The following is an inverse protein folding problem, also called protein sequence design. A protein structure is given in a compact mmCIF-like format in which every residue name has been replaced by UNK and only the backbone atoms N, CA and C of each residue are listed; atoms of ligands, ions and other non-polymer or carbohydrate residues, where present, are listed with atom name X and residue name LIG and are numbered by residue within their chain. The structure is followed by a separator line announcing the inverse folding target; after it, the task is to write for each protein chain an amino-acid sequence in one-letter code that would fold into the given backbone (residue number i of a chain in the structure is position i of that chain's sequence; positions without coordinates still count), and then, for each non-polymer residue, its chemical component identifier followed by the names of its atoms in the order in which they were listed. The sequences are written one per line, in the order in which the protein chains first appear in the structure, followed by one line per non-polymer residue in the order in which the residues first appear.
data_IF_716161982430
#
_entry.id   IF_716161982430
#
_cell.length_a   1.000
_cell.length_b   1.000
_cell.length_c   1.000
_cell.angle_alpha   90.00
_cell.angle_beta   90.00
_cell.angle_gamma   90.00
#
_symmetry.space_group_name_H-M   'P 1'
#
loop_
_entity.id
_entity.type
_entity.pdbx_description
1 polymer ?
#
# COMPACT_ATOMS: atom_id res chain seq x y z
N UNK A 1 37.53 -26.92 43.62
CA UNK A 1 38.05 -25.25 43.30
C UNK A 1 37.02 -24.82 42.63
N UNK A 2 36.62 -23.33 43.47
CA UNK A 2 37.03 -22.33 42.73
C UNK A 2 36.98 -21.84 42.09
N UNK A 3 36.37 -20.82 40.95
CA UNK A 3 35.58 -20.05 41.37
C UNK A 3 34.80 -19.26 40.52
N UNK A 4 32.77 -19.14 40.81
CA UNK A 4 32.45 -18.67 40.46
C UNK A 4 32.69 -16.85 40.14
N UNK A 5 32.57 -16.31 38.90
CA UNK A 5 32.55 -14.58 38.92
C UNK A 5 31.46 -14.52 38.40
N UNK A 6 30.87 -12.97 38.76
CA UNK A 6 29.59 -12.40 38.74
C UNK A 6 29.53 -11.06 37.84
N UNK A 7 28.39 -10.94 37.32
CA UNK A 7 27.64 -9.58 37.28
C UNK A 7 26.48 -9.56 36.82
N UNK A 8 25.14 -9.49 37.33
CA UNK A 8 25.01 -8.35 37.92
C UNK A 8 23.77 -7.64 37.33
N UNK A 9 21.93 -8.07 37.20
CA UNK A 9 21.09 -7.16 37.74
C UNK A 9 20.18 -6.62 36.80
N UNK A 10 19.23 -6.81 36.59
CA UNK A 10 17.82 -5.69 36.22
C UNK A 10 17.16 -6.95 36.54
N UNK A 11 16.31 -7.29 37.23
CA UNK A 11 14.71 -6.16 38.16
C UNK A 11 13.90 -5.73 36.76
N UNK A 12 12.70 -6.68 36.35
CA UNK A 12 11.39 -6.44 36.73
C UNK A 12 10.88 -7.08 36.35
N UNK A 13 9.81 -8.04 37.17
CA UNK A 13 8.58 -8.51 36.64
C UNK A 13 7.55 -8.59 36.50
N UNK A 14 6.65 -8.74 35.13
CA UNK A 14 5.45 -9.27 35.66
C UNK A 14 4.64 -8.90 36.38
N UNK A 15 3.43 -8.33 35.51
CA UNK A 15 1.91 -7.67 36.24
C UNK A 15 0.68 -8.48 34.93
N UNK A 16 0.36 -9.41 36.02
CA UNK A 16 -0.92 -10.38 35.29
C UNK A 16 -2.13 -9.63 35.83
N UNK A 17 -3.33 -9.98 34.35
CA UNK A 17 -4.33 -10.14 34.60
C UNK A 17 -5.36 -9.72 35.91
N UNK A 18 -6.48 -9.13 35.18
CA UNK A 18 -7.94 -8.65 36.08
C UNK A 18 -9.02 -8.84 35.23
N UNK A 19 -9.78 -10.09 35.10
CA UNK A 19 -10.96 -9.97 34.77
C UNK A 19 -12.06 -9.84 35.71
N UNK A 20 -13.24 -8.84 35.44
CA UNK A 20 -14.41 -8.97 36.30
C UNK A 20 -15.54 -8.78 35.43
N UNK A 21 -16.06 -9.66 35.69
CA UNK A 21 -17.78 -9.86 34.66
C UNK A 21 -18.77 -8.80 35.82
N UNK A 22 -19.47 -7.89 34.74
CA UNK A 22 -20.70 -7.29 35.40
C UNK A 22 -21.66 -7.62 34.54
N UNK A 23 -22.80 -7.82 35.29
CA UNK A 23 -24.02 -8.31 34.43
C UNK A 23 -24.97 -7.24 34.75
N UNK A 24 -26.46 -7.84 33.38
CA UNK A 24 -26.86 -6.88 33.58
C UNK A 24 -28.15 -5.26 33.72
N UNK A 25 -28.12 -4.56 32.55
CA UNK A 25 -30.03 -4.32 32.79
C UNK A 25 -30.31 -3.77 31.32
N UNK A 26 -31.73 -4.39 30.68
CA UNK A 26 -32.22 -3.81 29.53
C UNK A 26 -33.05 -2.71 29.41
N UNK A 27 -32.93 -1.55 29.29
CA UNK A 27 -34.29 -0.58 29.75
C UNK A 27 -34.39 -0.47 27.73
N UNK A 28 -35.69 -0.53 27.36
CA UNK A 28 -36.54 0.09 26.79
C UNK A 28 -36.91 1.12 27.29
N UNK A 29 -36.73 2.15 26.59
CA UNK A 29 -37.36 3.48 26.23
C UNK A 29 -37.29 4.03 24.73
N UNK A 30 -38.90 4.42 24.23
CA UNK A 30 -38.80 5.01 23.29
C UNK A 30 -38.45 6.54 22.96
N UNK A 31 -38.16 7.24 21.78
CA UNK A 31 -37.84 8.57 21.81
C UNK A 31 -38.44 8.86 20.77
N UNK A 32 -40.04 9.43 20.25
CA UNK A 32 -40.51 10.32 19.45
C UNK A 32 -39.90 11.57 19.20
N UNK A 33 -39.24 11.25 17.85
CA UNK A 33 -38.51 12.49 17.60
C UNK A 33 -38.75 12.76 15.78
N UNK A 34 -40.10 13.69 15.92
CA UNK A 34 -40.38 14.95 14.38
C UNK A 34 -38.71 14.65 13.32
N UNK A 35 -40.06 14.70 12.28
CA UNK A 35 -40.41 14.96 10.88
C UNK A 35 -39.25 15.98 10.25
N UNK A 36 -38.36 15.62 9.16
CA UNK A 36 -38.39 16.80 8.18
C UNK A 36 -38.10 16.27 7.07
N UNK A 37 -39.17 16.57 6.26
CA UNK A 37 -39.73 15.55 5.18
C UNK A 37 -38.51 16.80 3.95
N UNK A 38 -37.56 16.26 3.40
CA UNK A 38 -37.28 16.96 2.44
C UNK A 38 -37.39 15.89 1.11
N UNK A 39 -38.62 16.55 0.51
CA UNK A 39 -38.91 16.08 -0.85
C UNK A 39 -37.61 15.74 -2.05
N UNK A 40 -37.12 14.71 -2.62
CA UNK A 40 -36.52 14.22 -3.34
C UNK A 40 -37.56 13.50 -4.54
N UNK A 41 -37.56 14.11 -5.61
CA UNK A 41 -38.16 13.92 -7.05
C UNK A 41 -37.91 12.47 -7.39
N UNK A 42 -38.72 11.39 -8.58
CA UNK A 42 -38.80 10.39 -8.46
C UNK A 42 -37.96 10.49 -9.96
N UNK A 43 -36.69 9.88 -10.32
CA UNK A 43 -35.97 9.71 -11.23
C UNK A 43 -36.24 8.21 -11.54
N UNK A 44 -36.22 7.43 -13.15
CA UNK A 44 -36.98 6.41 -13.67
C UNK A 44 -36.00 5.56 -13.92
N UNK A 45 -36.50 4.29 -13.82
CA UNK A 45 -35.48 2.73 -13.64
C UNK A 45 -34.55 2.61 -15.13
N UNK A 46 -33.89 2.02 -14.84
CA UNK A 46 -32.41 1.20 -15.25
C UNK A 46 -32.89 0.94 -16.62
N UNK A 47 -31.98 1.50 -17.74
CA UNK A 47 -32.25 0.84 -19.48
C UNK A 47 -30.79 0.85 -19.90
N UNK A 48 -31.16 -0.25 -20.15
CA UNK A 48 -29.94 -1.13 -21.41
C UNK A 48 -28.03 -0.78 -21.19
N UNK A 49 -27.88 -2.31 -20.90
CA UNK A 49 -26.63 -2.19 -21.14
C UNK A 49 -25.51 -2.42 -22.52
N UNK A 50 -24.99 -1.04 -22.72
CA UNK A 50 -24.40 -0.93 -23.99
C UNK A 50 -23.11 -1.60 -24.33
N UNK A 51 -23.01 -2.59 -25.68
CA UNK A 51 -22.17 -3.59 -25.65
C UNK A 51 -20.82 -2.43 -26.15
N UNK A 52 -19.75 -2.48 -25.45
CA UNK A 52 -18.65 -1.86 -26.24
C UNK A 52 -18.09 -2.81 -26.83
N UNK A 53 -18.16 -2.42 -28.42
CA UNK A 53 -17.01 -2.92 -29.33
C UNK A 53 -15.74 -3.18 -29.25
N UNK A 54 -15.32 -3.98 -29.79
CA UNK A 54 -14.15 -4.40 -29.47
C UNK A 54 -12.63 -4.09 -30.85
N UNK A 55 -11.66 -3.61 -30.40
CA UNK A 55 -10.68 -2.83 -31.50
C UNK A 55 -9.65 -2.13 -29.94
N UNK A 56 -8.27 -2.39 -30.00
CA UNK A 56 -7.69 -2.74 -30.95
C UNK A 56 -5.97 -3.67 -30.15
N UNK A 57 -4.94 -4.38 -30.84
CA UNK A 57 -3.98 -4.94 -30.35
C UNK A 57 -3.05 -4.57 -29.31
N UNK A 58 -2.05 -4.85 -28.24
CA UNK A 58 -1.11 -4.68 -27.85
C UNK A 58 0.32 -5.63 -28.60
N UNK A 59 1.32 -4.36 -29.43
CA UNK A 59 2.42 -5.50 -29.80
C UNK A 59 3.28 -5.73 -28.40
N UNK A 60 3.27 -7.47 -28.84
CA UNK A 60 4.13 -7.52 -27.88
C UNK A 60 5.73 -7.87 -28.24
N UNK A 61 6.57 -7.39 -27.34
CA UNK A 61 7.85 -7.68 -27.24
C UNK A 61 9.08 -8.63 -27.07
N UNK A 62 9.47 -9.31 -28.47
CA UNK A 62 9.98 -10.60 -28.02
C UNK A 62 11.44 -10.16 -27.79
N UNK A 63 11.88 -10.77 -26.77
CA UNK A 63 12.96 -10.66 -26.55
C UNK A 63 13.94 -12.10 -27.40
N UNK A 64 14.62 -11.69 -28.39
CA UNK A 64 15.89 -12.46 -28.60
C UNK A 64 17.26 -12.09 -28.57
N UNK A 65 17.66 -12.93 -27.65
CA UNK A 65 19.25 -13.03 -27.05
C UNK A 65 19.90 -13.53 -28.90
N UNK A 66 21.34 -13.10 -29.08
CA UNK A 66 22.61 -13.24 -29.36
C UNK A 66 22.68 -14.12 -31.49
N UNK A 67 23.02 -13.02 -31.79
CA UNK A 67 24.03 -14.36 -32.61
C UNK A 67 25.11 -13.06 -33.08
N UNK A 68 26.57 -13.74 -33.31
CA UNK A 68 27.68 -13.00 -33.95
C UNK A 68 27.92 -12.77 -35.85
N UNK A 69 27.70 -12.12 -35.83
CA UNK A 69 28.08 -11.65 -37.32
C UNK A 69 29.39 -10.46 -37.48
N UNK A 70 30.37 -11.36 -37.68
CA UNK A 70 31.50 -10.06 -38.37
C UNK A 70 32.04 -10.10 -39.85
N UNK A 71 31.72 -8.85 -40.19
CA UNK A 71 31.96 -8.43 -41.45
C UNK A 71 32.49 -6.58 -41.68
N UNK A 72 33.54 -6.43 -42.45
CA UNK A 72 34.75 -5.10 -42.03
C UNK A 72 33.97 -3.93 -42.67
N UNK A 73 34.80 -2.83 -41.95
CA UNK A 73 35.86 -2.20 -42.80
C UNK A 73 34.97 -0.87 -43.81
N UNK A 74 34.62 0.65 -42.88
CA UNK A 74 34.37 1.88 -43.46
C UNK A 74 35.80 2.49 -42.84
N UNK A 75 36.92 3.16 -43.41
CA UNK A 75 37.70 4.04 -43.06
C UNK A 75 36.90 5.65 -43.73
N UNK A 76 36.96 6.65 -42.48
CA UNK A 76 37.04 8.28 -42.56
C UNK A 76 35.79 8.84 -41.86
N UNK A 77 36.43 9.99 -41.21
CA UNK A 77 37.79 10.93 -41.92
C UNK A 77 38.56 11.53 -40.07
N UNK A 78 39.89 11.60 -40.52
CA UNK A 78 40.29 12.30 -39.55
C UNK A 78 39.83 13.95 -39.01
N UNK A 79 39.64 13.96 -38.17
CA UNK A 79 38.65 15.62 -37.71
C UNK A 79 39.95 16.15 -36.87
N UNK A 80 40.47 17.45 -37.25
CA UNK A 80 41.68 18.09 -36.95
C UNK A 80 42.30 18.31 -35.60
N UNK A 81 43.55 17.87 -35.50
CA UNK A 81 44.33 18.16 -34.24
C UNK A 81 44.36 19.97 -34.55
N UNK A 82 43.24 20.44 -33.06
CA UNK A 82 43.93 22.16 -32.33
C UNK A 82 43.04 22.05 -31.68
N UNK A 83 43.65 22.00 -30.32
CA UNK A 83 43.89 22.97 -29.50
C UNK A 83 44.59 21.91 -28.38
N UNK A 84 45.70 21.99 -27.96
CA UNK A 84 46.40 21.63 -26.51
C UNK A 84 45.60 22.29 -25.58
N UNK A 85 44.80 21.21 -24.66
CA UNK A 85 44.20 21.89 -23.11
C UNK A 85 45.62 22.17 -22.55
N UNK A 86 46.23 23.12 -22.25
CA UNK A 86 47.09 23.37 -21.52
C UNK A 86 46.41 23.74 -20.08
N UNK A 87 45.53 23.72 -19.38
CA UNK A 87 44.39 24.06 -18.91
C UNK A 87 44.86 22.96 -17.26
N UNK A 88 45.27 22.75 -16.73
CA UNK A 88 45.42 21.59 -15.71
C UNK A 88 46.31 22.25 -14.45
N UNK A 89 47.10 22.75 -14.96
CA UNK A 89 48.26 23.15 -13.16
C UNK A 89 47.54 24.71 -12.78
N UNK A 90 46.76 25.31 -13.58
CA UNK A 90 46.47 26.73 -13.23
C UNK A 90 45.15 26.29 -12.32
N UNK A 91 44.03 25.44 -12.69
CA UNK A 91 42.91 25.21 -12.72
C UNK A 91 42.70 24.30 -10.89
N UNK A 92 44.17 23.76 -10.59
CA UNK A 92 44.01 22.99 -9.16
C UNK A 92 44.97 24.10 -8.12
N UNK A 93 45.53 24.99 -8.90
CA UNK A 93 46.54 25.42 -7.88
C UNK A 93 45.24 27.08 -7.56
N UNK A 94 44.46 27.54 -8.33
CA UNK A 94 42.95 28.21 -7.76
C UNK A 94 41.89 27.23 -6.63
N UNK A 95 41.88 26.00 -7.04
CA UNK A 95 40.98 25.33 -6.07
C UNK A 95 41.90 25.01 -5.05
N UNK A 96 43.27 24.77 -4.82
CA UNK A 96 43.88 24.55 -3.38
C UNK A 96 43.78 25.58 -2.66
N UNK A 97 44.34 27.00 -3.56
CA UNK A 97 44.47 28.73 -3.12
C UNK A 97 42.65 28.98 -2.27
N UNK A 98 42.02 28.14 -2.81
CA UNK A 98 40.31 29.15 -2.65
C UNK A 98 40.24 27.89 -1.35
N UNK A 99 40.18 26.80 -1.46
CA UNK A 99 40.19 26.34 0.00
C UNK A 99 40.83 26.42 1.41
N UNK A 100 41.98 26.94 0.99
CA UNK A 100 42.71 27.16 2.33
C UNK A 100 42.74 28.41 2.61
N UNK A 101 42.19 29.27 1.77
CA UNK A 101 41.08 31.07 1.89
C UNK A 101 39.88 30.40 2.36
N UNK A 102 39.56 29.85 2.24
CA UNK A 102 37.92 29.11 3.32
C UNK A 102 37.91 28.79 4.32
N UNK A 103 39.04 28.19 4.46
CA UNK A 103 39.41 27.11 6.17
C UNK A 103 40.15 28.38 7.03
N UNK A 104 40.69 29.60 6.35
CA UNK A 104 41.07 31.04 7.10
C UNK A 104 40.07 32.19 6.90
N UNK A 105 39.22 31.49 6.70
CA UNK A 105 37.61 32.91 6.46
C UNK A 105 37.90 34.23 5.75
N UNK A 106 39.00 33.88 5.47
CA UNK A 106 39.51 34.87 4.26
C UNK A 106 38.44 35.43 3.19
N UNK A 107 37.17 35.04 3.23
CA UNK A 107 36.64 35.33 1.79
C UNK A 107 35.15 35.78 2.34
N UNK A 108 34.38 37.14 1.57
CA UNK A 108 33.23 37.18 1.99
C UNK A 108 32.22 36.25 0.49
N UNK A 109 30.90 35.76 0.93
CA UNK A 109 30.08 35.23 0.09
C UNK A 109 29.43 36.51 -0.52
N UNK A 110 29.38 36.50 -1.74
CA UNK A 110 28.76 37.62 -2.37
C UNK A 110 27.74 37.34 -2.83
N UNK A 111 27.37 35.92 -3.44
CA UNK A 111 26.54 35.43 -3.94
C UNK A 111 26.18 33.63 -4.19
N UNK A 112 25.47 32.98 -3.96
CA UNK A 112 25.51 31.41 -4.47
C UNK A 112 24.34 31.24 -4.27
N UNK A 113 24.62 30.36 -5.87
CA UNK A 113 23.17 29.42 -5.96
C UNK A 113 23.31 28.09 -5.80
N UNK A 114 22.15 27.29 -5.78
CA UNK A 114 22.56 25.98 -5.41
C UNK A 114 21.36 25.37 -6.03
N UNK A 115 21.20 24.32 -7.38
CA UNK A 115 20.30 23.67 -7.85
C UNK A 115 20.52 22.38 -7.68
N UNK A 116 19.68 21.74 -6.83
CA UNK A 116 19.55 20.58 -5.66
C UNK A 116 21.09 19.85 -5.50
N UNK A 117 21.85 19.52 -6.11
CA UNK A 117 23.22 18.76 -5.68
C UNK A 117 24.37 19.63 -6.26
N UNK A 118 24.02 20.98 -6.90
CA UNK A 118 25.07 21.56 -7.83
C UNK A 118 25.21 22.86 -7.37
N UNK A 119 25.66 23.61 -7.51
CA UNK A 119 26.17 25.40 -7.08
C UNK A 119 27.38 25.49 -7.41
N UNK A 120 27.22 27.48 -7.53
CA UNK A 120 27.75 28.21 -7.91
C UNK A 120 27.99 28.70 -7.17
N UNK A 121 29.06 29.85 -6.70
CA UNK A 121 29.64 31.10 -5.57
C UNK A 121 30.14 31.77 -6.40
N UNK A 122 29.84 33.30 -6.14
CA UNK A 122 30.56 34.14 -5.90
C UNK A 122 31.19 35.01 -4.81
N UNK A 123 32.59 34.46 -4.58
CA UNK A 123 33.26 34.88 -3.67
C UNK A 123 34.53 36.10 -3.11
N UNK A 124 34.20 36.76 -2.35
CA UNK A 124 36.07 37.77 -2.99
C UNK A 124 36.72 38.07 -1.83
N UNK A 125 38.04 38.21 -1.82
CA UNK A 125 38.89 38.01 -0.89
C UNK A 125 39.35 39.91 -0.98
N UNK A 126 38.94 40.72 0.45
CA UNK A 126 39.40 41.76 0.39
C UNK A 126 40.70 41.92 0.37
N UNK A 127 41.41 40.96 0.97
CA UNK A 127 42.75 41.28 1.00
C UNK A 127 43.49 41.90 -0.08
N UNK A 128 43.39 40.81 -1.19
CA UNK A 128 43.71 41.29 -3.06
C UNK A 128 43.12 41.95 -3.92
N UNK A 129 41.61 41.94 -3.20
CA UNK A 129 40.73 42.74 -4.29
C UNK A 129 40.46 41.68 -5.46
N UNK A 130 40.85 39.87 -5.33
CA UNK A 130 40.42 39.29 -5.72
C UNK A 130 38.83 38.22 -5.70
N UNK A 131 38.11 38.30 -6.86
CA UNK A 131 36.99 37.22 -6.81
C UNK A 131 36.90 36.17 -7.23
N UNK A 132 36.82 34.99 -6.87
CA UNK A 132 36.58 33.36 -7.13
C UNK A 132 35.59 33.46 -7.18
N UNK A 133 34.99 32.62 -8.90
CA UNK A 133 33.90 32.06 -8.96
C UNK A 133 34.29 30.94 -8.59
N UNK A 134 33.10 30.37 -8.29
CA UNK A 134 33.05 28.30 -8.12
C UNK A 134 32.50 27.83 -9.16
N UNK A 135 32.60 26.59 -10.03
CA UNK A 135 31.10 25.24 -9.71
C UNK A 135 31.15 24.39 -9.11
N UNK A 136 30.49 23.98 -8.14
CA UNK A 136 31.14 22.80 -7.11
C UNK A 136 29.72 22.14 -7.14
N UNK A 137 29.99 20.76 -6.99
CA UNK A 137 28.54 19.70 -6.58
C UNK A 137 29.20 19.29 -4.94
N UNK A 138 28.06 19.54 -4.33
CA UNK A 138 27.46 19.35 -3.12
C UNK A 138 28.98 20.14 -2.42
N UNK A 139 29.93 19.76 -1.95
CA UNK A 139 31.10 20.15 -1.06
C UNK A 139 32.39 20.26 -2.15
N UNK A 140 32.44 19.65 -3.38
CA UNK A 140 33.61 19.28 -3.76
C UNK A 140 33.76 20.42 -5.17
N UNK A 141 34.62 20.94 -5.26
CA UNK A 141 34.98 22.23 -5.96
C UNK A 141 35.44 21.49 -7.57
N UNK A 142 34.69 21.52 -8.31
CA UNK A 142 35.18 21.18 -9.79
C UNK A 142 35.92 22.56 -10.86
N UNK A 143 35.36 23.76 -11.10
CA UNK A 143 35.90 24.71 -11.35
C UNK A 143 35.80 26.07 -10.31
N UNK A 144 37.37 26.70 -10.43
CA UNK A 144 37.33 27.77 -9.69
C UNK A 144 38.10 28.53 -10.69
N UNK A 145 37.69 29.70 -10.69
CA UNK A 145 38.16 31.09 -11.26
C UNK A 145 38.20 32.25 -10.95
N UNK A 146 39.61 32.66 -11.21
CA UNK A 146 39.84 33.52 -10.13
C UNK A 146 40.08 34.90 -11.09
N UNK A 147 39.45 36.19 -10.36
CA UNK A 147 39.98 37.15 -11.45
C UNK A 147 39.64 38.14 -10.28
N UNK A 148 40.51 39.73 -10.96
CA UNK A 148 40.31 41.16 -10.06
C UNK A 148 39.12 41.86 -10.97
N UNK A 149 38.62 40.94 -11.88
CA UNK A 149 37.90 42.61 -12.65
C UNK A 149 36.44 41.47 -12.87
N UNK A 150 35.60 42.63 -11.63
CA UNK A 150 34.11 41.84 -10.93
C UNK A 150 32.65 42.10 -12.11
N UNK A 151 32.81 43.10 -13.28
CA UNK A 151 32.27 42.63 -14.31
C UNK A 151 32.99 41.34 -15.26
N UNK A 152 33.69 40.47 -14.94
CA UNK A 152 34.27 39.39 -15.58
C UNK A 152 33.51 38.41 -14.64
N UNK A 153 33.63 38.42 -13.08
CA UNK A 153 33.27 37.65 -12.37
C UNK A 153 31.83 37.17 -12.30
N UNK A 154 31.02 38.68 -12.31
CA UNK A 154 29.88 38.30 -12.87
C UNK A 154 29.28 37.58 -13.70
N UNK A 155 29.71 37.66 -14.79
CA UNK A 155 29.62 37.00 -16.05
C UNK A 155 29.46 35.66 -16.42
N UNK A 156 31.20 34.94 -15.39
CA UNK A 156 31.14 33.75 -15.55
C UNK A 156 30.55 33.25 -14.05
N UNK A 157 29.67 34.24 -13.21
CA UNK A 157 29.00 33.72 -11.93
C UNK A 157 27.24 33.18 -12.96
N UNK A 158 26.97 34.24 -13.47
CA UNK A 158 26.05 34.09 -14.57
C UNK A 158 26.12 32.98 -15.17
N UNK A 159 26.78 32.39 -15.90
CA UNK A 159 27.17 31.42 -16.58
C UNK A 159 27.02 30.18 -16.00
N UNK A 160 27.79 29.43 -14.78
CA UNK A 160 28.05 28.75 -13.48
C UNK A 160 26.54 28.48 -13.22
N UNK A 161 25.90 29.77 -12.38
CA UNK A 161 24.23 29.38 -12.18
C UNK A 161 23.51 28.94 -13.30
N UNK A 162 23.55 29.06 -14.57
CA UNK A 162 22.66 28.81 -15.79
C UNK A 162 23.31 27.16 -16.16
N UNK A 163 24.55 26.79 -16.00
CA UNK A 163 25.03 25.56 -15.74
C UNK A 163 24.32 24.39 -14.74
N UNK A 164 24.49 25.15 -13.94
CA UNK A 164 23.94 24.02 -12.78
C UNK A 164 22.92 23.46 -12.86
N UNK A 165 21.83 24.49 -13.02
CA UNK A 165 20.35 24.13 -13.55
C UNK A 165 20.36 22.98 -14.61
N UNK A 166 20.98 23.01 -15.78
CA UNK A 166 20.88 21.91 -16.76
C UNK A 166 21.49 20.71 -15.99
N UNK A 167 22.46 20.84 -14.80
CA UNK A 167 23.24 19.60 -14.45
C UNK A 167 22.14 19.19 -13.00
N UNK A 168 21.65 19.98 -12.64
CA UNK A 168 20.84 19.42 -12.04
C UNK A 168 19.25 18.68 -11.96
N UNK A 169 19.08 19.05 -13.66
CA UNK A 169 18.00 18.37 -13.87
C UNK A 169 17.26 17.05 -14.05
N UNK A 170 18.45 16.25 -14.40
CA UNK A 170 18.36 14.62 -14.36
C UNK A 170 18.04 13.93 -12.84
N UNK A 171 19.18 14.74 -12.05
CA UNK A 171 18.63 14.87 -10.38
C UNK A 171 17.58 14.86 -10.11
N UNK A 172 16.99 16.27 -10.15
CA UNK A 172 15.52 16.38 -9.56
C UNK A 172 14.75 15.48 -10.38
N UNK A 173 14.84 15.13 -11.72
CA UNK A 173 13.57 14.51 -11.94
C UNK A 173 14.07 13.09 -11.50
N UNK A 174 14.70 12.85 -11.19
CA UNK A 174 15.21 11.26 -10.60
C UNK A 174 14.75 11.22 -8.86
N UNK A 175 14.34 12.21 -8.19
CA UNK A 175 13.91 12.33 -6.80
C UNK A 175 12.41 12.79 -7.26
N UNK A 176 12.20 13.26 -8.16
CA UNK A 176 10.62 13.73 -8.31
C UNK A 176 10.06 12.13 -8.94
N UNK A 177 10.65 11.34 -9.55
CA UNK A 177 10.29 9.96 -10.01
C UNK A 177 10.24 8.60 -9.42
N UNK A 178 11.63 8.96 -7.87
CA UNK A 178 11.02 8.12 -7.08
C UNK A 178 10.38 8.59 -5.84
N UNK A 179 9.66 9.59 -5.68
CA UNK A 179 8.32 10.23 -4.60
C UNK A 179 7.33 9.33 -5.43
N UNK A 180 7.26 10.11 -6.44
CA UNK A 180 5.84 9.37 -7.06
C UNK A 180 6.16 7.93 -7.53
N UNK A 181 6.91 6.97 -7.57
CA UNK A 181 7.07 5.55 -7.30
C UNK A 181 6.46 4.68 -6.00
N UNK A 182 7.18 5.58 -4.68
CA UNK A 182 7.28 5.25 -3.39
C UNK A 182 5.63 5.57 -3.51
N UNK A 183 4.80 6.56 -3.85
CA UNK A 183 3.53 7.02 -3.60
C UNK A 183 2.80 5.58 -4.15
N UNK A 184 2.80 5.65 -5.42
CA UNK A 184 2.23 4.02 -6.29
C UNK A 184 2.39 3.11 -5.49
N UNK A 185 3.13 2.39 -5.17
CA UNK A 185 4.07 1.43 -4.47
C UNK A 185 3.52 1.32 -2.89
N UNK A 186 2.86 2.55 -2.36
CA UNK A 186 2.21 2.57 -0.94
C UNK A 186 0.74 2.23 -1.44
N UNK A 187 -0.27 3.11 -2.80
CA UNK A 187 -1.30 2.72 -2.86
C UNK A 187 -1.44 1.48 -3.30
N UNK A 188 -0.86 0.73 -4.01
CA UNK A 188 -0.60 -0.47 -4.44
C UNK A 188 -0.57 -1.95 -2.78
N UNK A 189 -0.17 -1.34 -2.55
CA UNK A 189 -0.05 -2.26 -0.76
C UNK A 189 -1.64 -1.97 -0.06
N UNK A 190 -2.27 -0.53 0.05
CA UNK A 190 -3.42 -0.50 0.23
C UNK A 190 -4.08 -1.31 -0.53
N UNK A 191 -4.26 -0.70 -1.87
CA UNK A 191 -5.67 -2.02 -2.45
C UNK A 191 -5.27 -3.53 -2.51
N UNK A 192 -3.90 -3.95 -2.40
CA UNK A 192 -4.10 -5.39 -1.93
C UNK A 192 -4.20 -5.66 -0.70
N UNK A 193 -4.01 -4.99 0.29
CA UNK A 193 -4.59 -5.44 2.02
C UNK A 193 -5.94 -5.51 1.79
N UNK A 194 -6.66 -4.68 1.11
CA UNK A 194 -8.21 -4.81 1.13
C UNK A 194 -8.56 -5.51 0.24
N UNK A 195 -8.25 -6.35 -0.95
CA UNK A 195 -8.43 -7.17 -1.66
C UNK A 195 -8.71 -8.60 -0.50
N UNK A 196 -7.61 -8.55 0.02
CA UNK A 196 -7.24 -9.70 0.70
C UNK A 196 -8.48 -9.50 1.87
N UNK A 197 -8.31 -8.52 2.70
CA UNK A 197 -10.07 -8.67 2.95
C UNK A 197 -11.01 -9.05 2.59
N UNK A 198 -11.52 -8.44 1.45
CA UNK A 198 -12.73 -8.91 0.85
C UNK A 198 -12.83 -10.17 0.29
N UNK A 199 -11.26 -11.04 -0.05
CA UNK A 199 -11.36 -12.18 -0.34
C UNK A 199 -11.54 -12.81 0.87
N UNK A 200 -11.01 -12.37 2.40
CA UNK A 200 -11.16 -13.13 3.39
C UNK A 200 -12.84 -13.50 3.64
N UNK A 201 -13.48 -12.43 3.96
CA UNK A 201 -15.06 -12.00 4.02
C UNK A 201 -16.15 -13.01 2.78
N UNK A 202 -15.45 -13.08 1.79
CA UNK A 202 -16.55 -13.87 0.77
C UNK A 202 -15.85 -14.95 1.24
N UNK A 203 -14.98 -15.79 1.75
CA UNK A 203 -14.79 -17.09 2.00
C UNK A 203 -15.18 -17.76 3.40
N UNK A 204 -15.58 -16.27 4.32
CA UNK A 204 -16.63 -16.87 5.51
C UNK A 204 -17.81 -16.59 5.30
N UNK A 205 -18.08 -16.08 4.40
CA UNK A 205 -19.62 -16.33 4.16
C UNK A 205 -20.10 -17.07 3.19
N UNK A 206 -19.21 -17.78 2.58
CA UNK A 206 -19.76 -18.85 1.95
C UNK A 206 -19.56 -20.03 2.65
N UNK A 207 -19.00 -20.44 3.86
CA UNK A 207 -18.61 -21.24 4.73
C UNK A 207 -20.24 -20.78 5.75
N UNK A 208 -20.40 -20.10 6.31
CA UNK A 208 -21.20 -19.56 6.93
C UNK A 208 -22.86 -20.11 6.19
N UNK A 209 -22.87 -19.67 4.62
CA UNK A 209 -24.26 -20.12 4.11
C UNK A 209 -23.76 -21.60 3.93
N UNK A 210 -22.99 -22.75 3.29
CA UNK A 210 -22.71 -24.06 3.42
C UNK A 210 -22.80 -24.78 5.04
N UNK A 211 -22.76 -24.33 6.30
CA UNK A 211 -22.96 -24.70 7.29
C UNK A 211 -24.71 -24.27 7.68
N UNK A 212 -25.55 -23.41 7.41
CA UNK A 212 -26.75 -22.73 7.00
C UNK A 212 -27.40 -23.93 6.32
N UNK A 213 -27.25 -24.04 5.13
CA UNK A 213 -27.61 -25.12 4.06
C UNK A 213 -27.86 -26.63 4.74
N UNK A 214 -26.47 -27.05 5.28
CA UNK A 214 -26.35 -28.20 6.45
C UNK A 214 -27.21 -28.60 7.25
N UNK A 215 -27.35 -27.08 7.92
CA UNK A 215 -28.37 -27.68 8.96
C UNK A 215 -29.71 -27.63 8.65
N UNK A 216 -30.27 -26.82 8.14
CA UNK A 216 -31.44 -26.91 7.36
C UNK A 216 -32.04 -28.21 6.51
N UNK A 217 -31.07 -29.21 5.98
CA UNK A 217 -31.34 -30.35 5.14
C UNK A 217 -31.09 -31.57 6.51
N UNK A 218 -30.69 -31.43 7.71
CA UNK A 218 -30.56 -32.10 9.12
C UNK A 218 -31.70 -31.78 9.86
N UNK A 219 -32.05 -30.63 9.40
CA UNK A 219 -33.44 -30.26 10.46
C UNK A 219 -35.10 -31.10 9.36
N UNK A 220 -34.67 -30.89 8.03
CA UNK A 220 -35.87 -31.37 7.14
C UNK A 220 -36.17 -32.76 8.05
N UNK A 221 -34.90 -33.22 7.59
CA UNK A 221 -34.67 -34.98 7.51
C UNK A 221 -35.37 -35.47 8.82
N UNK A 222 -34.67 -34.48 9.83
CA UNK A 222 -35.07 -34.83 11.62
C UNK A 222 -37.08 -34.52 11.49
N UNK A 223 -37.31 -33.86 11.01
CA UNK A 223 -39.00 -33.13 10.80
C UNK A 223 -39.75 -34.35 10.13
N UNK A 224 -39.34 -34.66 8.95
CA UNK A 224 -39.93 -36.24 8.51
C UNK A 224 -39.88 -37.24 9.10
N UNK A 225 -38.58 -37.65 10.02
CA UNK A 225 -38.66 -38.72 10.78
C UNK A 225 -39.06 -38.31 11.73
N UNK A 226 -39.92 -37.50 12.71
CA UNK A 226 -40.71 -37.03 13.85
C UNK A 226 -41.92 -37.61 12.96
N UNK A 227 -42.44 -36.59 11.79
CA UNK A 227 -43.77 -36.63 11.53
C UNK A 227 -44.11 -38.36 11.27
N UNK A 228 -43.32 -38.97 10.70
CA UNK A 228 -43.62 -40.79 10.40
C UNK A 228 -43.80 -41.01 11.64
N UNK A 229 -42.68 -41.00 12.71
CA UNK A 229 -43.24 -41.40 13.96
C UNK A 229 -44.61 -41.33 14.95
N UNK A 230 -44.90 -39.94 14.81
CA UNK A 230 -46.14 -39.61 15.02
C UNK A 230 -47.07 -40.23 14.38
N UNK A 231 -47.47 -40.60 13.41
CA UNK A 231 -48.65 -40.96 12.76
C UNK A 231 -48.36 -42.17 12.90
N UNK A 232 -47.30 -43.50 12.93
CA UNK A 232 -47.04 -44.83 13.77
C UNK A 232 -47.96 -44.42 14.88
N UNK A 233 -47.56 -43.78 15.83
CA UNK A 233 -47.84 -43.98 17.28
C UNK A 233 -49.42 -43.36 17.36
N UNK A 234 -50.31 -42.37 16.23
CA UNK A 234 -51.48 -42.14 16.25
C UNK A 234 -52.62 -43.49 15.84
N UNK A 235 -51.47 -44.18 14.54
CA UNK A 235 -52.09 -45.71 14.41
C UNK A 235 -51.97 -46.47 15.30
N UNK A 236 -51.25 -47.05 16.33
CA UNK A 236 -51.37 -47.93 17.84
C UNK A 236 -52.29 -47.14 18.55
N UNK A 237 -52.17 -45.77 18.61
CA UNK A 237 -53.49 -45.25 19.50
C UNK A 237 -54.80 -46.26 19.10
N UNK A 238 -55.10 -45.75 17.85
CA UNK A 238 -56.22 -45.53 17.35
C UNK A 238 -56.55 -47.14 17.41
N UNK A 239 -56.17 -48.11 16.94
CA UNK A 239 -55.69 -49.71 17.29
C UNK A 239 -56.12 -49.95 18.75
N UNK A 240 -55.48 -49.73 19.46
CA UNK A 240 -55.57 -49.86 21.37
C UNK A 240 -57.18 -49.42 21.61
N UNK A 241 -57.67 -47.95 21.05
CA UNK A 241 -58.78 -47.56 21.15
C UNK A 241 -60.14 -48.44 20.67
N UNK A 242 -59.52 -49.04 19.65
CA UNK A 242 -60.49 -50.26 18.89
C UNK A 242 -60.56 -51.38 19.63
N UNK A 243 -59.64 -51.62 19.88
CA UNK A 243 -59.59 -53.08 20.96
C UNK A 243 -60.50 -53.07 22.77
N UNK A 244 -59.91 -51.98 23.30
CA UNK A 244 -61.08 -51.32 24.24
C UNK A 244 -62.23 -51.58 24.08
N UNK A 245 -62.88 -50.56 23.02
CA UNK A 245 -64.24 -50.62 22.72
C UNK A 245 -64.84 -52.08 22.42
N UNK A 246 -64.17 -52.56 21.85
CA UNK A 246 -64.81 -54.36 21.30
C UNK A 246 -64.63 -55.11 22.57
N UNK A 247 -63.52 -54.97 23.75
CA UNK A 247 -63.70 -55.72 24.87
C UNK A 247 -64.82 -54.81 25.72
N UNK A 248 -65.01 -54.21 26.14
CA UNK A 248 -66.17 -52.99 26.59
C UNK A 248 -67.73 -53.48 25.92
N UNK A 249 -68.02 -53.69 24.93
CA UNK A 249 -68.68 -54.55 24.01
C UNK A 249 -69.15 -55.55 24.34
N UNK A 250 -68.18 -55.90 24.45
CA UNK A 250 -68.00 -57.94 24.87
C UNK A 250 -68.54 -58.18 26.41
N UNK A 251 -67.79 -57.38 27.50
CA UNK A 251 -68.29 -57.10 28.42
C UNK A 251 -69.98 -56.86 29.17
N UNK A 252 -70.49 -55.56 28.24
CA UNK A 252 -71.32 -55.22 28.46
C UNK A 252 -72.29 -55.24 27.53
N UNK A 253 -72.08 -56.84 26.82
CA UNK A 253 -73.21 -58.12 26.09
C UNK A 253 -74.07 -58.29 27.62
N UNK A 254 -74.92 -58.26 27.46
CA UNK A 254 -76.05 -58.56 28.73
C UNK A 254 -75.85 -60.25 29.20
N UNK A 255 -75.24 -60.62 30.22
CA UNK A 255 -75.42 -62.12 30.26
C UNK A 255 -76.28 -62.70 30.82
N UNK A 256 -77.24 -62.93 29.84
CA UNK A 256 -78.71 -62.97 29.82
C UNK A 256 -79.55 -63.27 28.55
N UNK A 257 -79.24 -64.49 27.31
CA UNK A 257 -79.85 -64.85 26.45
C UNK A 257 -80.19 -66.26 26.03
N UNK A 258 -80.43 -66.93 27.77
CA UNK A 258 -80.64 -68.38 27.68
C UNK A 258 -82.38 -67.95 27.22
N UNK A 259 -83.10 -68.81 26.74
CA UNK A 259 -84.16 -69.81 26.28
C UNK A 259 -84.99 -69.11 24.98
N UNK A 260 -85.47 -69.89 23.94
CA UNK A 260 -86.79 -69.74 22.80
C UNK A 260 -86.52 -70.74 22.09
N UNK A 261 -87.01 -71.62 21.81
CA UNK A 261 -86.94 -72.85 20.87
C UNK A 261 -85.51 -73.78 20.29
#
# INVERSE_FOLDING_TARGET
MRTTTQRGMAVHRVFNWGLVIAAAAAAVAGGTACTSAVAQSPAAPPTAIDTVALAAPVPALTATVGQTGSAPAAAAPAAPDSAARADTPAANSAVLELQRRMQARELAELRTTYNGAYGASLLFAQSDLTYYVTLFQQKDLWRVIKTTNEAHAERIYADFSRQTRSLSDLDLQRIRLEAQKERAERQIAEQEGRLRGLRADLDLQRQQQAQVQARQKVARTDADTLDTERRAARARLDELQRQIRSLEAEVNAPFGGTHGH
#
